data_IF_419133775677
#
_entry.id   IF_419133775677
#
_cell.length_a   1.000
_cell.length_b   1.000
_cell.length_c   1.000
_cell.angle_alpha   90.00
_cell.angle_beta   90.00
_cell.angle_gamma   90.00
#
_symmetry.space_group_name_H-M   'P 1'
#
loop_
_entity.id
_entity.type
_entity.pdbx_description
1 polymer ?
#
# COMPACT_ATOMS: atom_id res chain seq x y z
N UNK A 1 -13.97 -14.73 13.59
CA UNK A 1 -15.10 -13.98 12.83
C UNK A 1 -13.88 -12.95 12.30
N UNK A 2 -13.15 -13.73 11.45
CA UNK A 2 -12.33 -12.79 10.58
C UNK A 2 -12.56 -11.89 9.63
N UNK A 3 -14.17 -11.83 9.51
CA UNK A 3 -14.41 -11.00 8.32
C UNK A 3 -14.87 -9.29 8.38
N UNK A 4 -14.77 -8.54 9.54
CA UNK A 4 -14.58 -6.94 9.53
C UNK A 4 -12.93 -6.61 9.56
N UNK A 5 -11.80 -7.48 9.93
CA UNK A 5 -10.73 -6.99 9.61
C UNK A 5 -10.45 -6.82 8.21
N UNK A 6 -10.52 -7.95 7.27
CA UNK A 6 -10.53 -7.93 5.92
C UNK A 6 -11.10 -6.67 5.24
N UNK A 7 -12.18 -5.80 5.64
CA UNK A 7 -12.69 -4.38 5.30
C UNK A 7 -11.88 -3.59 5.45
N UNK A 8 -10.86 -3.22 6.32
CA UNK A 8 -10.72 -1.90 6.27
C UNK A 8 -9.29 -1.68 6.07
N UNK A 9 -9.08 -2.77 4.70
CA UNK A 9 -7.81 -2.69 4.15
C UNK A 9 -8.54 -2.09 2.82
N UNK A 10 -9.50 -1.27 2.10
CA UNK A 10 -10.53 -0.90 1.26
C UNK A 10 -9.83 0.89 1.46
N UNK A 11 -8.38 1.21 1.46
CA UNK A 11 -7.63 2.34 1.06
C UNK A 11 -7.46 1.40 -0.21
N UNK A 12 -8.40 1.92 -1.14
CA UNK A 12 -7.61 0.82 -2.28
C UNK A 12 -6.63 1.81 -3.37
N UNK A 13 -5.92 2.64 -2.07
CA UNK A 13 -4.62 3.44 -2.86
C UNK A 13 -3.99 2.27 -4.23
N UNK A 14 -4.10 3.18 -5.06
CA UNK A 14 -4.14 2.59 -6.76
C UNK A 14 -2.54 2.10 -6.44
N UNK A 15 -1.77 2.47 -5.77
CA UNK A 15 -0.45 2.38 -5.89
C UNK A 15 0.04 1.78 -4.37
N UNK A 16 -0.28 0.43 -3.93
CA UNK A 16 0.56 -0.09 -2.68
C UNK A 16 1.76 -0.78 -3.19
N UNK A 17 3.04 -0.19 -1.92
CA UNK A 17 3.96 -0.90 -1.83
C UNK A 17 3.98 -2.61 -1.05
N UNK A 18 5.05 -3.41 -1.91
CA UNK A 18 4.62 -4.95 -2.01
C UNK A 18 5.55 -5.25 -0.83
N UNK A 19 6.66 -4.36 0.17
CA UNK A 19 7.44 -4.29 0.95
C UNK A 19 6.62 -4.38 2.29
N UNK A 20 5.68 -3.00 2.79
CA UNK A 20 5.57 -2.94 3.68
C UNK A 20 3.82 -2.45 3.78
N UNK A 21 2.94 -2.94 2.52
CA UNK A 21 1.67 -2.15 2.34
C UNK A 21 1.21 -1.48 2.67
N UNK A 22 2.47 -0.20 3.03
CA UNK A 22 1.89 0.90 2.76
C UNK A 22 1.64 1.71 1.25
N UNK A 23 0.20 2.45 1.09
CA UNK A 23 -0.53 2.50 0.14
C UNK A 23 -0.07 4.43 -0.77
N UNK A 24 0.15 4.69 -1.62
CA UNK A 24 0.40 5.70 -2.19
C UNK A 24 -0.96 5.98 -3.30
N UNK A 25 -0.83 7.44 -3.68
CA UNK A 25 -1.71 7.95 -4.71
C UNK A 25 -1.71 8.36 -6.21
N UNK A 26 0.18 8.51 -5.83
CA UNK A 26 0.66 8.13 -7.58
C UNK A 26 1.70 7.16 -7.38
N UNK A 27 1.76 6.51 -8.67
CA UNK A 27 3.16 5.81 -9.02
C UNK A 27 4.96 6.36 -9.16
N UNK A 28 4.48 7.86 -8.59
CA UNK A 28 6.25 8.56 -8.60
C UNK A 28 6.21 8.18 -7.03
N UNK A 29 5.69 8.50 -6.28
CA UNK A 29 5.60 8.22 -5.12
C UNK A 29 6.15 6.75 -4.37
N UNK A 30 5.25 6.10 -4.83
CA UNK A 30 5.54 4.56 -4.89
C UNK A 30 6.85 3.89 -5.25
N UNK A 31 7.48 4.95 -6.10
CA UNK A 31 8.66 4.18 -6.94
C UNK A 31 9.50 4.73 -6.13
N UNK A 32 9.69 6.39 -5.65
CA UNK A 32 10.60 6.79 -4.72
C UNK A 32 10.94 5.90 -3.25
N UNK A 33 9.48 6.02 -2.76
CA UNK A 33 9.50 4.88 -1.57
C UNK A 33 9.68 3.25 -2.12
N UNK A 34 9.90 2.26 -2.75
CA UNK A 34 10.50 1.39 -2.81
C UNK A 34 11.86 0.70 -2.87
N UNK A 35 12.92 2.44 -3.40
CA UNK A 35 13.68 3.00 -2.96
C UNK A 35 15.01 2.88 -2.02
N UNK A 36 13.89 3.22 -1.28
CA UNK A 36 14.05 3.54 0.57
C UNK A 36 14.14 1.43 1.60
N UNK A 37 13.57 1.10 0.44
CA UNK A 37 13.92 -0.83 1.23
C UNK A 37 14.80 -1.20 0.42
N UNK A 38 15.21 -0.77 -0.87
CA UNK A 38 17.10 -1.27 -1.02
C UNK A 38 17.83 -1.28 0.25
#
# INVERSE_FOLDING_TARGET
MLNRHLKCHNDVKRHLCGFCGKGFNDTFDLKRHVRTHT
#
